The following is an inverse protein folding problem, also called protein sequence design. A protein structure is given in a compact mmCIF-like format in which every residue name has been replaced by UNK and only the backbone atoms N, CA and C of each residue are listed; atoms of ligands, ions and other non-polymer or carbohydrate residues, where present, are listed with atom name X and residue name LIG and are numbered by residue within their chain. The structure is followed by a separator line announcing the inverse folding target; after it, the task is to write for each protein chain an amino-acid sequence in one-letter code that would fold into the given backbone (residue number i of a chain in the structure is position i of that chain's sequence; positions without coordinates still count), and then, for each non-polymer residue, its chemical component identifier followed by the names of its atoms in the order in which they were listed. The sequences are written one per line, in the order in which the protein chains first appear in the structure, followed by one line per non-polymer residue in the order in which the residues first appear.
data_IF_270977492866
#
_entry.id   IF_270977492866
#
_cell.length_a   1.000
_cell.length_b   1.000
_cell.length_c   1.000
_cell.angle_alpha   90.00
_cell.angle_beta   90.00
_cell.angle_gamma   90.00
#
_symmetry.space_group_name_H-M   'P 1'
#
loop_
_entity.id
_entity.type
_entity.pdbx_description
1 polymer ?
#
# COMPACT_ATOMS: atom_id res chain seq x y z
N UNK A 1 24.58 32.19 9.23
CA UNK A 1 24.85 31.25 9.36
C UNK A 1 23.29 31.06 10.52
N UNK A 2 23.49 32.05 11.76
CA UNK A 2 22.47 31.52 12.32
C UNK A 2 20.61 31.72 11.81
N UNK A 3 20.60 32.17 11.28
CA UNK A 3 18.84 31.75 10.12
C UNK A 3 19.01 30.65 9.20
N UNK A 4 20.01 29.75 8.90
CA UNK A 4 20.40 28.76 8.58
C UNK A 4 20.20 27.35 9.19
N UNK A 5 20.32 27.43 10.46
CA UNK A 5 20.39 27.14 11.28
C UNK A 5 18.85 26.93 12.31
N UNK A 6 18.34 28.15 12.09
CA UNK A 6 17.20 28.09 12.83
C UNK A 6 15.74 26.93 11.49
N UNK A 7 16.30 27.44 10.27
CA UNK A 7 15.93 26.24 9.36
C UNK A 7 15.77 25.03 9.52
N UNK A 8 16.87 24.24 10.27
CA UNK A 8 17.45 23.19 10.16
C UNK A 8 16.70 22.56 11.57
N UNK A 9 16.90 23.55 12.34
CA UNK A 9 15.80 23.01 13.82
C UNK A 9 14.40 23.00 13.55
N UNK A 10 13.79 24.16 12.32
CA UNK A 10 12.45 24.12 12.47
C UNK A 10 11.87 22.63 11.33
N UNK A 11 12.68 22.52 10.60
CA UNK A 11 12.90 21.12 9.76
C UNK A 11 12.28 19.72 10.51
N UNK A 12 13.45 19.92 11.37
CA UNK A 12 13.44 18.53 12.26
C UNK A 12 12.49 18.61 13.15
N UNK A 13 11.86 19.70 13.61
CA UNK A 13 10.53 19.75 14.76
C UNK A 13 9.32 19.73 13.94
N UNK A 14 9.26 19.83 12.48
CA UNK A 14 7.94 19.56 11.52
C UNK A 14 8.56 18.32 11.43
N UNK A 15 9.66 17.13 11.32
CA UNK A 15 9.80 15.84 10.85
C UNK A 15 9.27 15.41 12.10
N UNK A 16 9.31 15.97 13.68
CA UNK A 16 9.32 14.98 14.67
C UNK A 16 7.96 15.42 14.86
N UNK A 17 7.19 16.22 14.78
CA UNK A 17 5.38 16.01 14.70
C UNK A 17 4.80 15.45 13.53
N UNK A 18 5.54 15.72 12.42
CA UNK A 18 4.49 14.84 11.27
C UNK A 18 5.13 13.04 11.93
N UNK A 19 5.93 12.91 12.16
CA UNK A 19 6.37 11.04 12.91
C UNK A 19 5.11 10.82 13.63
N UNK A 20 5.30 11.84 14.92
CA UNK A 20 4.32 11.60 15.98
C UNK A 20 3.19 11.49 15.87
N UNK A 21 2.45 12.46 14.68
CA UNK A 21 1.32 12.56 14.43
C UNK A 21 0.71 11.01 13.30
N UNK A 22 1.47 10.58 12.70
CA UNK A 22 1.50 9.08 11.64
C UNK A 22 1.51 7.97 12.98
N UNK A 23 2.01 7.99 13.87
CA UNK A 23 2.18 7.45 14.87
C UNK A 23 1.16 7.21 16.21
N UNK A 24 1.04 8.16 16.21
CA UNK A 24 -0.82 8.45 17.00
C UNK A 24 -1.61 7.90 16.33
N UNK A 25 -1.92 8.64 14.99
CA UNK A 25 -3.36 8.40 14.01
C UNK A 25 -2.57 6.40 14.03
N UNK A 26 -1.79 6.03 14.13
CA UNK A 26 -1.38 4.67 14.43
C UNK A 26 -2.01 3.35 14.91
N UNK A 27 -1.88 4.31 16.08
CA UNK A 27 -2.27 3.90 17.75
C UNK A 27 -3.41 4.01 17.72
N UNK A 28 -4.16 5.17 17.55
CA UNK A 28 -5.59 5.78 17.85
C UNK A 28 -6.43 4.76 16.61
N UNK A 29 -6.27 4.21 15.10
CA UNK A 29 -6.87 3.62 13.98
C UNK A 29 -6.44 2.16 14.29
N UNK A 30 -5.59 1.95 15.42
CA UNK A 30 -5.32 0.16 15.87
C UNK A 30 -6.48 -0.45 15.98
N UNK A 31 -7.34 -1.13 15.00
CA UNK A 31 -8.47 -1.33 15.27
C UNK A 31 -8.03 -3.02 16.02
N UNK A 32 -9.31 -2.89 17.15
CA UNK A 32 -9.59 -3.89 18.18
C UNK A 32 -9.30 -5.23 17.42
N UNK A 33 -9.51 -5.53 16.37
CA UNK A 33 -10.38 -7.21 15.60
C UNK A 33 -9.15 -6.85 14.79
N UNK A 34 -8.54 -8.55 14.56
CA UNK A 34 -7.48 -9.06 13.94
C UNK A 34 -7.57 -8.94 12.87
N UNK A 35 -8.04 -7.84 11.40
CA UNK A 35 -8.38 -7.90 10.22
C UNK A 35 -7.61 -6.39 9.70
N UNK A 36 -6.98 -6.14 10.52
CA UNK A 36 -5.89 -5.08 10.18
C UNK A 36 -5.30 -4.98 8.63
N UNK A 37 -6.45 -4.82 8.18
CA UNK A 37 -6.40 -4.97 6.39
C UNK A 37 -4.71 -4.49 6.01
N UNK A 38 -3.90 -5.73 5.36
CA UNK A 38 -2.37 -5.39 4.92
C UNK A 38 -2.74 -4.51 3.90
N UNK A 39 -3.69 -4.17 3.04
CA UNK A 39 -3.71 -3.06 2.02
C UNK A 39 -3.37 -1.78 2.14
N UNK A 40 -4.17 -1.01 3.57
CA UNK A 40 -3.82 -0.35 4.67
C UNK A 40 -2.78 0.15 4.96
N UNK A 41 -1.80 -0.94 5.81
CA UNK A 41 -0.76 -0.66 6.20
C UNK A 41 0.70 -0.50 4.42
N UNK A 42 0.05 -1.50 3.64
CA UNK A 42 1.14 -1.35 2.60
C UNK A 42 0.88 0.26 1.63
N UNK A 43 0.24 0.73 1.85
CA UNK A 43 -0.20 1.97 1.17
C UNK A 43 0.10 3.01 2.06
N UNK A 44 0.11 3.13 3.67
CA UNK A 44 0.97 3.88 4.57
C UNK A 44 2.50 4.11 4.04
N UNK A 45 3.39 2.36 4.32
CA UNK A 45 4.29 2.10 4.22
C UNK A 45 4.71 2.78 2.85
N UNK A 46 4.07 2.89 2.00
CA UNK A 46 4.48 3.39 0.48
C UNK A 46 4.76 5.06 0.89
N UNK A 47 3.37 5.16 1.63
CA UNK A 47 3.14 6.78 1.95
C UNK A 47 4.36 7.37 2.97
N UNK A 48 5.08 6.28 3.49
CA UNK A 48 6.09 6.88 4.78
C UNK A 48 7.37 7.09 3.95
N UNK A 49 7.46 6.41 3.00
CA UNK A 49 8.35 5.49 2.48
C UNK A 49 8.98 7.46 1.60
N UNK A 50 7.74 7.42 0.61
CA UNK A 50 7.54 9.17 -0.41
C UNK A 50 8.04 10.22 0.80
N UNK A 51 7.48 9.90 1.63
CA UNK A 51 7.53 11.10 2.83
C UNK A 51 9.07 11.51 3.30
N UNK A 52 10.00 10.32 3.55
CA UNK A 52 11.17 10.06 3.78
C UNK A 52 12.12 10.45 2.47
N UNK A 53 11.90 10.57 1.18
CA UNK A 53 12.57 10.99 0.41
C UNK A 53 12.53 12.29 0.16
N UNK A 54 11.21 12.99 0.51
CA UNK A 54 10.96 14.45 0.47
C UNK A 54 11.48 15.26 1.29
N UNK A 55 11.59 14.85 2.49
CA UNK A 55 11.94 15.82 3.54
C UNK A 55 13.57 15.98 3.58
N UNK A 56 14.71 15.09 3.37
CA UNK A 56 15.45 15.69 3.40
C UNK A 56 16.16 17.31 1.73
N UNK A 57 15.07 17.11 1.00
CA UNK A 57 15.21 18.00 -0.54
C UNK A 57 15.35 19.07 -0.30
N UNK A 58 14.84 19.85 0.63
CA UNK A 58 14.71 21.34 0.34
C UNK A 58 16.00 21.49 1.10
N UNK A 59 16.57 20.56 2.08
CA UNK A 59 17.86 20.75 3.04
C UNK A 59 19.10 20.67 2.05
N UNK A 60 18.97 19.40 1.21
CA UNK A 60 19.95 19.24 0.32
C UNK A 60 20.20 20.48 -0.74
N UNK A 61 19.11 20.92 -1.47
CA UNK A 61 18.95 21.87 -2.46
C UNK A 61 19.23 23.32 -1.64
N UNK A 62 18.82 24.00 -0.65
CA UNK A 62 19.67 24.82 -0.01
C UNK A 62 21.08 25.08 -0.05
N UNK A 63 21.95 23.68 0.27
CA UNK A 63 22.97 23.44 0.84
C UNK A 63 23.87 23.58 -1.13
N UNK A 64 23.51 22.66 -1.78
CA UNK A 64 23.71 22.79 -3.05
C UNK A 64 23.39 24.34 -4.21
N UNK A 65 22.50 25.22 -3.18
CA UNK A 65 22.27 26.54 -3.76
C UNK A 65 23.21 27.46 -3.25
N UNK A 66 24.10 27.42 -2.51
CA UNK A 66 24.76 27.95 -1.78
C UNK A 66 26.22 28.27 -2.46
N UNK A 67 26.56 29.21 -3.37
CA UNK A 67 27.46 29.86 -4.10
C UNK A 67 29.03 29.71 -3.20
N UNK A 68 28.91 29.97 -1.90
CA UNK A 68 29.69 30.44 -0.61
C UNK A 68 30.91 29.44 -0.56
N UNK A 69 30.69 28.11 -0.53
CA UNK A 69 31.23 27.08 -1.09
C UNK A 69 32.04 26.42 -1.88
N UNK A 70 31.39 26.43 -3.02
CA UNK A 70 32.14 25.71 -3.95
C UNK A 70 31.72 26.57 -5.52
N UNK A 71 31.76 27.72 -5.04
CA UNK A 71 31.64 28.80 -6.16
C UNK A 71 30.32 28.34 -7.64
N UNK A 72 30.49 29.25 -8.55
CA UNK A 72 28.55 29.30 -9.28
C UNK A 72 28.43 28.12 -9.69
N UNK A 73 29.56 28.11 -10.87
CA UNK A 73 29.29 27.05 -11.62
C UNK A 73 29.04 25.56 -11.27
N UNK A 74 30.15 24.76 -10.04
CA UNK A 74 29.42 24.20 -9.55
C UNK A 74 28.22 23.83 -8.41
N UNK A 75 28.24 25.07 -7.58
CA UNK A 75 26.78 25.04 -7.10
C UNK A 75 25.62 24.41 -8.74
N UNK A 76 25.91 24.90 -9.46
CA UNK A 76 24.95 25.35 -10.41
C UNK A 76 24.68 23.56 -11.25
N UNK A 77 25.86 22.80 -11.14
CA UNK A 77 26.26 21.78 -11.87
C UNK A 77 25.63 20.44 -10.74
N UNK A 78 26.11 20.91 -9.60
CA UNK A 78 25.79 19.85 -8.57
C UNK A 78 24.15 19.84 -8.40
N UNK A 79 23.44 20.86 -8.19
CA UNK A 79 22.45 21.19 -8.08
C UNK A 79 21.05 20.63 -9.16
N UNK A 80 21.54 21.34 -10.45
CA UNK A 80 20.82 20.31 -11.92
C UNK A 80 21.03 18.72 -11.59
N UNK A 81 22.69 18.44 -11.37
CA UNK A 81 22.78 16.57 -10.80
C UNK A 81 21.46 16.22 -9.80
N UNK A 82 21.71 17.19 -9.06
CA UNK A 82 20.63 16.31 -7.39
C UNK A 82 19.18 16.34 -8.28
N UNK A 83 18.87 17.53 -8.57
CA UNK A 83 17.20 17.60 -9.41
C UNK A 83 17.01 16.47 -9.61
N UNK A 84 18.04 16.06 -11.07
CA UNK A 84 17.66 15.04 -12.14
C UNK A 84 17.70 13.36 -11.38
N UNK A 85 18.40 13.00 -10.07
CA UNK A 85 18.62 11.92 -9.84
C UNK A 85 17.60 11.33 -8.24
N UNK A 86 17.34 13.09 -8.21
CA UNK A 86 15.93 13.06 -6.68
C UNK A 86 14.72 13.05 -7.96
N UNK A 87 14.43 13.49 -8.88
CA UNK A 87 13.29 13.46 -9.10
C UNK A 87 12.64 12.29 -10.26
N UNK A 88 13.83 11.38 -10.49
CA UNK A 88 13.69 10.16 -11.13
C UNK A 88 13.20 9.15 -10.15
N UNK A 89 13.93 9.34 -8.90
CA UNK A 89 13.49 8.64 -7.49
C UNK A 89 12.14 8.72 -6.89
N UNK A 90 11.90 10.01 -6.99
CA UNK A 90 10.61 10.60 -6.38
C UNK A 90 9.54 9.86 -7.30
N UNK A 91 10.19 9.99 -8.56
CA UNK A 91 9.10 9.74 -9.83
C UNK A 91 8.30 8.68 -9.73
N UNK A 92 9.82 7.50 -9.67
CA UNK A 92 9.60 5.89 -9.88
C UNK A 92 8.60 5.47 -8.34
N UNK A 93 8.66 6.42 -6.68
CA UNK A 93 8.38 6.06 -6.27
C UNK A 93 6.40 6.35 -5.47
N UNK A 94 6.41 7.58 -6.91
CA UNK A 94 4.86 8.10 -6.73
C UNK A 94 4.27 7.12 -8.08
N UNK A 95 4.68 6.50 -8.35
CA UNK A 95 4.22 5.14 -9.45
C UNK A 95 3.86 4.13 -8.30
N UNK A 96 4.73 3.59 -7.36
CA UNK A 96 4.51 2.55 -6.64
C UNK A 96 3.25 3.25 -5.47
N UNK A 97 3.06 4.04 -5.10
CA UNK A 97 2.42 4.90 -4.33
C UNK A 97 1.21 5.05 -4.89
N UNK A 98 1.02 4.79 -6.00
CA UNK A 98 -0.30 4.97 -7.05
C UNK A 98 -1.04 3.69 -7.20
N UNK A 99 0.27 3.05 -7.63
CA UNK A 99 -0.37 1.11 -7.85
C UNK A 99 -0.76 0.73 -6.47
N UNK A 100 -0.33 1.25 -5.39
CA UNK A 100 -0.74 0.66 -4.13
C UNK A 100 -2.02 1.16 -3.67
N UNK A 101 -2.43 2.83 -3.99
CA UNK A 101 -3.77 3.26 -3.89
C UNK A 101 -4.65 2.18 -4.59
N UNK A 102 -4.14 2.49 -5.80
CA UNK A 102 -5.34 1.78 -6.97
C UNK A 102 -5.82 0.20 -6.42
N UNK A 103 -4.57 -0.25 -5.74
CA UNK A 103 -4.93 -1.63 -5.33
C UNK A 103 -5.50 -1.67 -3.60
N UNK A 104 -5.74 -0.36 -3.11
CA UNK A 104 -6.31 -0.12 -2.11
C UNK A 104 -7.70 -0.24 -2.08
N UNK A 105 -7.67 0.77 -3.47
CA UNK A 105 -9.27 0.87 -3.75
C UNK A 105 -10.21 -0.12 -4.87
N UNK A 106 -9.39 -1.19 -5.38
CA UNK A 106 -9.69 -2.27 -6.07
C UNK A 106 -10.20 -3.43 -4.92
N UNK A 107 -11.92 -3.35 -4.71
CA UNK A 107 -12.31 -4.46 -4.54
C UNK A 107 -12.48 -5.27 -4.99
N UNK A 108 -11.39 -6.78 -4.49
CA UNK A 108 -11.36 -8.00 -4.50
C UNK A 108 -12.66 -8.87 -5.69
N UNK A 109 -12.53 -8.48 -6.50
CA UNK A 109 -13.84 -9.80 -6.91
C UNK A 109 -13.10 -10.93 -7.34
N UNK A 110 -13.10 -12.20 -6.29
CA UNK A 110 -12.89 -13.11 -6.43
C UNK A 110 -13.75 -13.82 -7.77
N UNK A 111 -15.07 -13.36 -8.37
CA UNK A 111 -15.36 -14.09 -9.21
C UNK A 111 -16.05 -13.48 -10.24
N UNK A 112 -17.68 -13.81 -10.62
CA UNK A 112 -18.60 -13.27 -11.41
C UNK A 112 -19.96 -14.03 -10.40
N UNK A 113 -20.97 -12.78 -10.59
CA UNK A 113 -23.03 -13.51 -10.18
C UNK A 113 -22.70 -14.62 -11.32
N UNK A 114 -23.06 -15.62 -10.95
CA UNK A 114 -23.68 -16.73 -11.93
C UNK A 114 -24.75 -16.38 -12.51
N UNK A 115 -25.40 -16.92 -13.43
CA UNK A 115 -26.40 -17.32 -13.94
C UNK A 115 -27.53 -17.80 -13.26
N UNK A 116 -29.18 -17.94 -13.51
CA UNK A 116 -29.60 -18.97 -12.53
C UNK A 116 -29.50 -20.37 -13.31
N UNK A 117 -29.34 -20.02 -14.97
CA UNK A 117 -28.79 -21.40 -15.45
C UNK A 117 -27.97 -22.43 -14.88
N UNK A 118 -26.82 -21.54 -14.97
CA UNK A 118 -25.38 -22.02 -13.95
C UNK A 118 -25.63 -22.45 -12.91
N UNK A 119 -26.52 -21.52 -11.86
CA UNK A 119 -26.58 -22.19 -10.51
C UNK A 119 -27.61 -23.43 -10.72
N UNK A 120 -28.45 -23.88 -11.24
CA UNK A 120 -29.17 -24.90 -11.78
C UNK A 120 -28.65 -26.43 -12.13
N UNK A 121 -27.55 -25.98 -13.14
CA UNK A 121 -26.81 -26.98 -13.19
C UNK A 121 -25.84 -27.69 -12.11
N UNK A 122 -25.49 -26.56 -11.36
CA UNK A 122 -24.67 -27.13 -10.41
C UNK A 122 -25.04 -27.37 -8.90
N UNK A 123 -26.32 -27.07 -8.63
CA UNK A 123 -26.93 -27.48 -7.93
C UNK A 123 -27.31 -25.94 -6.71
N UNK A 124 -28.53 -26.06 -6.48
CA UNK A 124 -28.38 -24.53 -5.27
C UNK A 124 -27.88 -24.79 -3.92
N UNK A 125 -27.35 -25.52 -3.93
CA UNK A 125 -26.70 -25.70 -2.14
C UNK A 125 -25.49 -25.32 -2.35
N UNK A 126 -24.71 -24.08 -1.27
CA UNK A 126 -23.41 -24.19 -1.34
C UNK A 126 -22.58 -25.06 -0.33
N UNK A 127 -21.47 -25.38 -0.92
CA UNK A 127 -20.58 -26.48 -0.61
C UNK A 127 -19.56 -26.24 0.56
N UNK A 128 -19.52 -24.56 1.39
CA UNK A 128 -19.28 -24.55 2.25
C UNK A 128 -20.27 -24.61 3.62
N UNK A 129 -21.31 -23.93 3.36
CA UNK A 129 -22.56 -24.06 4.69
C UNK A 129 -23.41 -25.05 4.23
N UNK A 130 -23.38 -25.60 3.25
CA UNK A 130 -24.33 -26.70 2.93
C UNK A 130 -26.19 -26.48 2.91
N UNK A 131 -25.96 -25.01 2.84
CA UNK A 131 -27.28 -24.24 2.65
C UNK A 131 -27.79 -23.94 1.64
N UNK A 132 -29.06 -23.15 1.36
CA UNK A 132 -29.03 -22.59 0.07
C UNK A 132 -28.03 -21.62 -0.05
N UNK A 133 -27.56 -21.61 -1.69
CA UNK A 133 -27.48 -19.81 -2.44
C UNK A 133 -27.50 -18.58 -1.84
N UNK A 134 -26.96 -18.06 -1.04
CA UNK A 134 -27.05 -17.15 -0.38
C UNK A 134 -26.19 -16.07 -1.47
N UNK A 135 -26.74 -14.96 -2.47
CA UNK A 135 -25.13 -13.67 -2.87
C UNK A 135 -24.78 -15.07 -3.78
N UNK A 136 -24.69 -15.57 -5.08
CA UNK A 136 -23.81 -16.92 -5.18
C UNK A 136 -22.64 -16.20 -5.56
N UNK A 137 -21.30 -16.36 -6.00
CA UNK A 137 -20.14 -16.24 -6.39
C UNK A 137 -19.72 -17.42 -6.92
N UNK A 138 -19.43 -16.86 -8.73
CA UNK A 138 -18.79 -17.91 -9.45
C UNK A 138 -17.21 -17.78 -9.59
N UNK A 139 -16.18 -18.47 -8.56
CA UNK A 139 -14.86 -18.29 -9.38
C UNK A 139 -14.01 -18.29 -10.77
N UNK A 140 -13.60 -17.21 -11.25
CA UNK A 140 -12.88 -17.05 -12.20
C UNK A 140 -12.50 -17.95 -12.69
N UNK A 141 -11.32 -18.62 -12.05
CA UNK A 141 -10.04 -19.56 -12.80
C UNK A 141 -10.71 -21.22 -12.57
N UNK A 142 -11.88 -21.76 -11.71
CA UNK A 142 -12.65 -22.89 -11.62
C UNK A 142 -14.06 -23.00 -11.90
N UNK A 143 -14.49 -21.97 -11.94
CA UNK A 143 -15.75 -21.81 -11.88
C UNK A 143 -16.55 -22.51 -11.13
N UNK A 144 -16.06 -22.86 -9.75
CA UNK A 144 -16.94 -23.14 -8.56
C UNK A 144 -18.07 -22.27 -8.33
N UNK A 145 -18.99 -22.71 -7.52
CA UNK A 145 -20.06 -21.27 -7.13
C UNK A 145 -20.50 -21.71 -5.63
N UNK A 146 -20.18 -20.65 -4.86
CA UNK A 146 -20.27 -20.86 -3.54
C UNK A 146 -21.26 -19.05 -3.03
N UNK A 147 -21.60 -19.41 -1.48
CA UNK A 147 -22.06 -17.85 -1.21
C UNK A 147 -20.63 -16.76 -1.08
N UNK A 148 -21.14 -15.49 -0.81
CA UNK A 148 -20.15 -14.67 -1.29
C UNK A 148 -19.64 -14.43 0.32
N UNK A 149 -20.58 -14.37 1.26
CA UNK A 149 -19.72 -14.51 2.92
C UNK A 149 -18.89 -15.77 2.94
N UNK A 150 -19.23 -16.86 2.36
CA UNK A 150 -19.03 -18.18 2.88
C UNK A 150 -17.47 -18.35 2.22
N UNK A 151 -17.01 -17.74 0.88
CA UNK A 151 -15.86 -17.81 -0.26
C UNK A 151 -15.02 -16.99 0.44
N UNK A 152 -15.77 -15.49 1.24
CA UNK A 152 -14.83 -14.64 1.75
C UNK A 152 -14.07 -14.63 2.69
N UNK A 153 -14.74 -15.40 3.98
CA UNK A 153 -14.12 -16.23 4.69
C UNK A 153 -12.82 -17.31 4.59
N UNK A 154 -13.41 -18.32 3.77
CA UNK A 154 -12.27 -19.28 3.16
C UNK A 154 -11.01 -18.35 2.79
N UNK A 155 -10.85 -17.60 1.93
CA UNK A 155 -10.09 -16.49 1.45
C UNK A 155 -8.82 -16.05 2.24
N UNK A 156 -9.76 -15.51 3.26
CA UNK A 156 -9.21 -15.07 4.78
C UNK A 156 -8.30 -15.52 5.12
N UNK A 157 -8.27 -16.85 5.22
CA UNK A 157 -7.73 -18.06 5.40
C UNK A 157 -6.04 -18.62 4.52
N UNK A 158 -6.93 -18.80 3.45
CA UNK A 158 -6.44 -19.73 2.46
C UNK A 158 -7.03 -19.43 0.68
N UNK A 159 -6.23 -18.73 -0.15
CA UNK A 159 -6.43 -18.38 -1.28
C UNK A 159 -6.38 -19.23 -2.40
N UNK A 160 -6.94 -20.25 -2.19
CA UNK A 160 -7.75 -21.92 -3.27
C UNK A 160 -8.82 -22.29 -3.06
N UNK A 161 -9.80 -22.76 -4.17
CA UNK A 161 -10.53 -22.65 -4.12
C UNK A 161 -10.92 -24.10 -3.63
N UNK A 162 -12.16 -24.05 -2.27
CA UNK A 162 -12.30 -25.40 -1.60
C UNK A 162 -12.50 -27.01 -1.95
N UNK A 163 -13.08 -26.54 -2.98
CA UNK A 163 -13.30 -27.67 -3.77
C UNK A 163 -12.00 -28.25 -4.99
N UNK A 164 -11.40 -27.32 -5.68
CA UNK A 164 -10.36 -28.18 -6.34
C UNK A 164 -9.09 -27.39 -6.04
N UNK A 165 -8.85 -26.85 -4.85
CA UNK A 165 -7.61 -26.06 -4.53
C UNK A 165 -6.60 -25.51 -5.81
N UNK A 166 -7.66 -25.18 -6.81
CA UNK A 166 -7.26 -24.10 -7.86
C UNK A 166 -6.73 -22.94 -7.39
N UNK A 167 -5.19 -21.97 -7.50
CA UNK A 167 -5.49 -20.25 -6.82
C UNK A 167 -6.30 -19.96 -7.78
N UNK A 168 -6.66 -18.65 -6.65
CA UNK A 168 -8.22 -17.86 -7.05
C UNK A 168 -7.40 -16.73 -7.19
N UNK A 169 -6.82 -16.19 -6.44
CA UNK A 169 -6.25 -14.79 -6.02
C UNK A 169 -4.53 -14.92 -6.48
N UNK A 170 -3.60 -14.41 -6.98
CA UNK A 170 -2.32 -13.88 -6.78
C UNK A 170 -1.87 -13.45 -5.75
N UNK A 171 -0.89 -13.99 -5.15
CA UNK A 171 -0.57 -13.99 -3.91
C UNK A 171 -0.45 -12.03 -3.55
N UNK A 172 -1.27 -11.34 -2.66
CA UNK A 172 -0.96 -10.02 -3.00
C UNK A 172 -0.01 -9.35 -2.83
N UNK A 173 0.96 -8.50 -2.54
CA UNK A 173 1.96 -7.83 -2.25
C UNK A 173 1.88 -7.75 -0.70
N UNK A 174 1.57 -7.72 -0.63
CA UNK A 174 1.77 -7.20 0.88
C UNK A 174 1.10 -8.09 2.20
N UNK A 175 1.32 -9.51 1.58
CA UNK A 175 1.34 -10.90 2.15
C UNK A 175 2.68 -11.36 2.37
N UNK A 176 3.59 -11.13 1.15
CA UNK A 176 4.54 -11.02 1.18
C UNK A 176 5.68 -11.29 2.18
N UNK A 177 5.50 -10.60 3.22
CA UNK A 177 5.84 -10.85 4.17
C UNK A 177 7.09 -9.16 4.09
N UNK A 178 7.24 -8.81 3.22
CA UNK A 178 7.87 -7.45 3.23
C UNK A 178 7.29 -5.78 3.88
N UNK A 179 6.19 -6.25 3.91
CA UNK A 179 5.12 -5.06 4.57
C UNK A 179 5.30 -5.40 5.84
N UNK A 180 6.15 -4.74 6.62
CA UNK A 180 6.20 -4.61 7.84
C UNK A 180 5.26 -3.81 8.62
N UNK A 181 4.64 -4.48 9.92
CA UNK A 181 3.87 -3.54 10.84
C UNK A 181 4.20 -2.49 11.58
N UNK A 182 5.35 -2.39 11.53
CA UNK A 182 6.04 -1.27 12.09
C UNK A 182 6.88 -0.60 10.98
N UNK A 183 6.74 0.80 10.90
CA UNK A 183 7.08 1.74 10.27
C UNK A 183 8.12 1.72 10.43
N UNK A 184 9.34 1.04 9.34
CA UNK A 184 10.67 1.33 9.50
C UNK A 184 11.63 2.67 9.33
N UNK A 185 11.58 3.73 9.44
CA UNK A 185 11.88 4.99 9.84
C UNK A 185 13.57 5.43 9.08
N UNK A 186 14.14 3.92 9.09
CA UNK A 186 15.61 4.21 9.25
C UNK A 186 15.72 2.98 8.23
#
# INVERSE_FOLDING_TARGET
MAKKAINVIEYERIYKLVILTVEFIQKIFHPNDGTADGKYYMLLEHLSQLYRMLVPMPLWFAYFTDYNYGGEYFALVATSIYLILKGRMVFAKVKEVYSGYQTFCRDVQYGTVPSKQEINEVGNSCPICQEDLTDPIMLRTCKHIFCEDCISLWFDREQTCPMCRAKVVEDPTWRDGSTSAYVQIF
#
